data_IF_776349702617
#
_entry.id   IF_776349702617
#
_cell.length_a   1.000
_cell.length_b   1.000
_cell.length_c   1.000
_cell.angle_alpha   90.00
_cell.angle_beta   90.00
_cell.angle_gamma   90.00
#
_symmetry.space_group_name_H-M   'P 1'
#
loop_
_entity.id
_entity.type
_entity.pdbx_description
1 polymer ?
#
# COMPACT_ATOMS: atom_id res chain seq x y z
N UNK A 1 -31.31 20.02 -13.67
CA UNK A 1 -30.79 18.93 -12.85
C UNK A 1 -29.99 17.99 -13.44
N UNK A 2 -28.76 17.74 -13.52
CA UNK A 2 -28.15 16.83 -13.82
C UNK A 2 -28.82 14.97 -12.84
N UNK A 3 -29.22 14.13 -13.57
CA UNK A 3 -29.26 12.87 -13.42
C UNK A 3 -28.11 12.62 -12.31
N UNK A 4 -28.30 12.44 -11.19
CA UNK A 4 -27.36 11.41 -9.93
C UNK A 4 -27.77 10.11 -10.58
N UNK A 5 -26.95 9.37 -11.54
CA UNK A 5 -27.43 7.75 -11.45
C UNK A 5 -26.70 7.37 -9.71
N UNK A 6 -27.53 7.15 -9.27
CA UNK A 6 -27.51 6.19 -7.87
C UNK A 6 -27.07 4.44 -8.51
N UNK A 7 -25.95 4.71 -9.12
CA UNK A 7 -25.40 2.83 -8.78
C UNK A 7 -25.47 2.84 -7.52
N UNK A 8 -25.69 1.65 -6.79
CA UNK A 8 -25.50 0.94 -5.71
C UNK A 8 -24.51 0.83 -5.76
N UNK A 9 -23.50 0.90 -4.49
CA UNK A 9 -22.12 1.12 -4.18
C UNK A 9 -21.57 -0.58 -4.49
N UNK A 10 -21.92 -1.33 -4.94
CA UNK A 10 -21.60 -2.85 -5.41
C UNK A 10 -21.83 -3.16 -6.73
N UNK A 11 -22.95 -2.37 -7.55
CA UNK A 11 -22.52 -2.71 -9.09
C UNK A 11 -21.01 -0.85 -9.66
N UNK A 12 -21.40 -0.71 -8.71
CA UNK A 12 -19.94 0.39 -9.14
C UNK A 12 -18.80 -0.07 -9.25
N UNK A 13 -18.55 -0.70 -8.17
CA UNK A 13 -17.04 -1.73 -7.85
C UNK A 13 -16.98 -2.98 -8.77
N UNK A 14 -18.01 -3.65 -9.20
CA UNK A 14 -18.27 -4.41 -9.94
C UNK A 14 -17.49 -3.46 -11.78
N UNK A 15 -17.90 -2.68 -11.98
CA UNK A 15 -17.68 -2.40 -13.34
C UNK A 15 -16.31 -1.31 -13.54
N UNK A 16 -16.24 -0.60 -12.55
CA UNK A 16 -14.72 -0.46 -12.18
C UNK A 16 -13.64 -1.60 -12.25
N UNK A 17 -13.79 -2.55 -11.27
CA UNK A 17 -12.92 -3.59 -11.53
C UNK A 17 -12.82 -4.16 -13.12
N UNK A 18 -14.27 -4.39 -13.64
CA UNK A 18 -13.78 -4.57 -15.26
C UNK A 18 -13.23 -3.59 -15.97
N UNK A 19 -13.65 -2.47 -15.54
CA UNK A 19 -12.59 -1.46 -16.30
C UNK A 19 -10.66 -1.90 -16.09
N UNK A 20 -10.24 -1.59 -15.10
CA UNK A 20 -9.51 -2.10 -14.43
C UNK A 20 -8.39 -3.05 -15.16
N UNK A 21 -9.69 -4.08 -15.14
CA UNK A 21 -8.72 -5.65 -15.95
C UNK A 21 -8.62 -5.30 -17.66
N UNK A 22 -9.78 -5.07 -18.51
CA UNK A 22 -9.59 -4.73 -19.48
C UNK A 22 -8.37 -3.63 -19.95
N UNK A 23 -8.46 -2.55 -18.86
CA UNK A 23 -7.20 -1.66 -18.87
C UNK A 23 -6.00 -2.59 -19.30
N UNK A 24 -5.17 -3.17 -17.80
CA UNK A 24 -4.47 -4.44 -18.20
C UNK A 24 -4.25 -5.45 -19.01
N UNK A 25 -5.37 -6.07 -19.82
CA UNK A 25 -5.51 -6.42 -20.89
C UNK A 25 -4.80 -6.27 -22.35
N UNK A 26 -4.90 -4.47 -21.90
CA UNK A 26 -4.72 -3.72 -23.92
C UNK A 26 -6.64 -4.09 -24.01
N UNK A 27 -7.42 -4.36 -23.27
CA UNK A 27 -8.75 -4.31 -24.17
C UNK A 27 -9.50 -2.63 -23.63
N UNK A 28 -10.48 -3.08 -24.39
CA UNK A 28 -11.68 -1.27 -24.33
C UNK A 28 -13.20 -1.85 -23.92
N UNK A 29 -13.82 -1.09 -22.60
CA UNK A 29 -14.99 -1.27 -22.62
C UNK A 29 -15.91 -0.41 -23.52
N UNK A 30 -15.10 0.97 -24.24
CA UNK A 30 -15.72 1.81 -24.57
C UNK A 30 -16.35 2.79 -23.37
N UNK A 31 -15.66 2.92 -22.50
CA UNK A 31 -15.51 3.61 -21.34
C UNK A 31 -14.22 4.17 -20.99
N UNK A 32 -13.54 4.99 -20.97
CA UNK A 32 -12.27 5.22 -20.34
C UNK A 32 -12.56 4.69 -18.49
N UNK A 33 -10.96 4.11 -18.21
CA UNK A 33 -10.71 4.16 -17.33
C UNK A 33 -10.40 5.25 -16.70
N UNK A 34 -10.90 5.61 -15.47
CA UNK A 34 -10.54 7.18 -14.59
C UNK A 34 -10.48 7.06 -13.33
N UNK A 35 -8.91 7.25 -12.93
CA UNK A 35 -8.30 7.18 -11.75
C UNK A 35 -7.88 8.67 -11.33
N UNK A 36 -8.75 8.77 -9.69
CA UNK A 36 -8.59 10.38 -9.60
C UNK A 36 -8.71 10.05 -8.02
N UNK A 37 -7.87 10.75 -7.32
CA UNK A 37 -8.12 10.65 -5.45
C UNK A 37 -7.95 12.20 -5.30
N UNK A 38 -8.37 12.85 -4.30
CA UNK A 38 -8.18 13.83 -3.74
C UNK A 38 -7.87 13.77 -1.66
N UNK A 39 -7.04 14.39 -1.16
CA UNK A 39 -7.20 14.66 0.03
C UNK A 39 -8.67 14.86 0.83
N UNK A 40 -9.11 14.74 1.67
CA UNK A 40 -10.44 14.27 2.36
C UNK A 40 -10.55 15.92 3.35
N UNK A 41 -11.27 16.81 2.83
CA UNK A 41 -11.12 18.30 3.66
C UNK A 41 -11.75 17.86 5.09
N UNK A 42 -10.96 18.60 6.11
CA UNK A 42 -10.93 18.10 7.35
C UNK A 42 -10.74 16.81 7.89
N UNK A 43 -10.38 16.19 7.46
CA UNK A 43 -9.47 14.67 8.00
C UNK A 43 -8.43 15.44 8.55
N UNK A 44 -8.65 14.69 10.46
CA UNK A 44 -7.34 14.96 10.89
C UNK A 44 -6.31 13.58 11.52
N UNK A 45 -5.36 13.53 10.68
CA UNK A 45 -4.55 12.04 10.87
C UNK A 45 -4.63 11.60 11.99
N UNK A 46 -5.03 10.50 12.80
CA UNK A 46 -4.94 9.53 14.36
C UNK A 46 -3.51 9.19 14.12
N UNK A 47 -2.78 9.90 14.96
CA UNK A 47 -0.97 9.57 15.30
C UNK A 47 -0.77 8.32 15.94
N UNK A 48 -0.09 7.57 15.91
CA UNK A 48 0.62 6.12 16.07
C UNK A 48 1.68 6.60 16.89
N UNK A 49 1.46 6.04 18.26
CA UNK A 49 2.77 6.33 18.87
C UNK A 49 2.73 4.89 19.57
N UNK A 50 4.42 4.58 19.51
CA UNK A 50 5.29 3.70 20.46
C UNK A 50 6.57 4.21 20.73
N UNK A 51 7.03 3.18 21.91
CA UNK A 51 8.73 3.51 22.59
C UNK A 51 9.62 2.70 21.89
N UNK A 52 9.01 1.47 21.18
CA UNK A 52 10.05 0.88 19.98
C UNK A 52 10.73 1.46 19.29
N UNK A 53 12.17 1.15 18.93
CA UNK A 53 13.09 1.22 17.75
C UNK A 53 12.01 1.55 16.17
N UNK A 54 12.41 2.72 15.00
CA UNK A 54 11.86 2.52 14.09
C UNK A 54 11.57 1.60 13.15
N UNK A 55 12.77 0.12 13.84
CA UNK A 55 12.74 -1.14 12.45
C UNK A 55 11.77 -1.89 13.29
N UNK A 56 11.40 -1.82 14.47
CA UNK A 56 10.67 -2.60 14.90
C UNK A 56 9.39 -2.38 15.25
N UNK A 57 9.10 -1.13 15.02
CA UNK A 57 7.34 -0.88 14.81
C UNK A 57 6.89 -0.90 13.56
N UNK A 58 7.78 -0.80 12.56
CA UNK A 58 7.06 -1.40 11.23
C UNK A 58 7.07 -2.18 10.83
N UNK A 59 7.14 -3.69 11.84
CA UNK A 59 6.46 -4.49 11.63
C UNK A 59 5.31 -4.97 12.68
N UNK A 60 5.02 -3.77 13.23
CA UNK A 60 3.65 -4.10 14.37
C UNK A 60 2.28 -4.11 13.22
N UNK A 61 1.74 -4.83 13.33
CA UNK A 61 0.25 -5.10 12.62
C UNK A 61 -0.66 -3.79 12.88
N UNK A 62 -0.59 -3.27 14.25
CA UNK A 62 -1.31 -2.16 14.63
C UNK A 62 -1.11 -0.61 14.17
N UNK A 63 -0.01 -0.55 13.71
CA UNK A 63 0.72 0.66 12.97
C UNK A 63 0.56 0.41 11.40
N UNK A 64 0.34 -0.49 10.77
CA UNK A 64 0.15 -0.79 9.69
C UNK A 64 -1.31 -0.34 9.56
N UNK A 65 -2.30 -0.92 10.85
CA UNK A 65 -4.17 -0.70 10.52
C UNK A 65 -3.56 1.23 10.48
N UNK A 66 -3.51 1.28 11.48
CA UNK A 66 -3.07 3.10 11.24
C UNK A 66 -3.42 3.52 10.33
N UNK A 67 -1.99 3.18 9.57
CA UNK A 67 -1.51 4.17 8.56
C UNK A 67 -2.64 3.31 7.61
N UNK A 68 -3.01 2.34 6.93
CA UNK A 68 -4.27 2.08 6.20
C UNK A 68 -5.37 2.94 6.58
N UNK A 69 -6.06 3.06 7.86
CA UNK A 69 -7.21 3.67 7.88
C UNK A 69 -6.82 5.10 7.99
N UNK A 70 -5.73 6.06 8.20
CA UNK A 70 -5.57 7.21 8.06
C UNK A 70 -5.63 7.33 6.54
N UNK A 71 -4.59 6.83 5.79
CA UNK A 71 -5.28 6.93 3.87
C UNK A 71 -6.41 6.42 3.34
N UNK A 72 -7.30 5.56 3.88
CA UNK A 72 -8.72 5.47 3.80
C UNK A 72 -9.54 6.45 4.40
N UNK A 73 -9.77 7.02 5.32
CA UNK A 73 -10.43 8.07 5.70
C UNK A 73 -10.22 9.37 5.09
N UNK A 74 -8.68 9.77 5.08
CA UNK A 74 -7.98 11.03 4.54
C UNK A 74 -7.87 11.22 3.18
N UNK A 75 -8.76 10.28 2.54
CA UNK A 75 -8.60 10.03 0.96
C UNK A 75 -9.89 10.33 0.53
N UNK A 76 -10.28 11.16 -0.78
CA UNK A 76 -11.43 10.86 -1.47
C UNK A 76 -11.10 10.31 -2.46
N UNK A 77 -11.89 8.82 -3.23
CA UNK A 77 -11.84 8.48 -4.13
C UNK A 77 -12.94 8.46 -4.99
N UNK A 78 -12.59 8.97 -6.34
CA UNK A 78 -13.24 9.02 -7.69
C UNK A 78 -12.88 8.12 -8.64
N UNK A 79 -14.38 8.58 -9.33
CA UNK A 79 -14.18 7.68 -10.74
C UNK A 79 -14.02 6.17 -10.35
N UNK A 80 -12.97 5.86 -11.18
CA UNK A 80 -12.56 4.27 -10.80
C UNK A 80 -11.42 4.10 -9.79
N UNK A 81 -11.08 4.89 -8.95
CA UNK A 81 -10.40 4.91 -8.13
C UNK A 81 -10.61 4.11 -6.96
N UNK A 82 -9.57 2.85 -6.85
CA UNK A 82 -9.80 1.76 -5.69
C UNK A 82 -9.35 2.09 -4.39
N UNK A 83 -9.20 1.86 -3.33
CA UNK A 83 -8.23 2.10 -2.24
C UNK A 83 -7.44 0.91 -2.17
N UNK A 84 -7.90 -0.34 -2.28
CA UNK A 84 -6.80 -0.92 -2.42
C UNK A 84 -5.96 -1.20 -3.01
N UNK A 85 -6.34 -0.65 -4.39
CA UNK A 85 -4.62 -0.43 -5.33
C UNK A 85 -4.05 0.73 -4.85
N UNK A 86 -4.42 1.92 -4.09
CA UNK A 86 -3.46 2.32 -3.26
C UNK A 86 -2.94 2.37 -2.22
N UNK A 87 -2.75 1.56 -1.40
CA UNK A 87 -2.80 1.06 0.08
C UNK A 87 -1.48 0.00 0.05
N UNK A 88 -0.75 1.02 0.16
CA UNK A 88 0.94 0.39 1.12
C UNK A 88 1.08 -0.14 2.57
N UNK A 89 1.42 -1.28 2.00
CA UNK A 89 1.57 -1.75 3.44
C UNK A 89 3.51 -1.57 3.60
N UNK A 90 3.94 -1.41 5.26
CA UNK A 90 4.85 -0.56 4.86
C UNK A 90 5.68 0.63 4.27
N UNK A 91 6.85 0.92 4.20
CA UNK A 91 7.40 1.79 3.19
C UNK A 91 8.15 1.24 2.03
N UNK A 92 7.68 1.65 0.80
CA UNK A 92 8.33 1.22 -0.17
C UNK A 92 10.10 0.92 0.10
N UNK A 93 10.82 1.29 0.76
CA UNK A 93 12.23 1.81 0.68
C UNK A 93 12.26 0.30 2.09
N UNK A 94 11.63 0.13 2.50
CA UNK A 94 11.82 -1.17 3.59
C UNK A 94 11.45 -2.87 2.60
N UNK A 95 10.25 -2.49 2.16
CA UNK A 95 10.01 -3.12 1.26
C UNK A 95 11.75 -4.15 0.31
N UNK A 96 11.60 -2.74 -0.14
CA UNK A 96 12.75 -3.00 -1.39
C UNK A 96 13.89 -3.72 -0.30
N UNK A 97 14.16 -3.27 1.23
CA UNK A 97 15.56 -3.83 1.53
C UNK A 97 15.64 -5.14 2.23
N UNK A 98 14.35 -5.53 2.00
CA UNK A 98 14.13 -6.81 2.57
C UNK A 98 14.04 -8.03 1.44
N UNK A 99 13.43 -7.64 0.27
CA UNK A 99 13.05 -8.30 -1.19
C UNK A 99 14.65 -8.49 -1.60
N UNK A 100 15.90 -7.39 -1.12
CA UNK A 100 17.08 -7.59 -1.58
C UNK A 100 17.75 -8.57 -1.12
N UNK A 101 17.25 -9.14 0.53
CA UNK A 101 17.65 -10.41 1.03
C UNK A 101 18.45 -9.72 1.91
N UNK A 102 18.54 -8.51 2.08
CA UNK A 102 19.48 -7.58 3.44
C UNK A 102 18.91 -6.81 4.37
N UNK A 103 19.58 -6.99 5.87
CA UNK A 103 19.01 -6.56 7.01
C UNK A 103 19.22 -4.79 6.76
N UNK A 104 18.41 -4.17 7.33
CA UNK A 104 18.21 -2.61 7.02
C UNK A 104 18.17 -2.00 7.97
N UNK A 105 19.02 -0.72 8.45
CA UNK A 105 18.68 0.33 9.48
C UNK A 105 17.97 1.48 9.07
N UNK A 106 17.76 2.59 10.05
CA UNK A 106 17.49 3.68 9.83
C UNK A 106 18.23 4.50 9.93
N UNK A 107 18.72 5.36 9.66
CA UNK A 107 19.43 6.81 9.09
C UNK A 107 19.43 7.25 10.50
N UNK A 108 20.50 7.70 11.42
CA UNK A 108 20.20 7.98 12.85
C UNK A 108 19.81 10.07 12.11
N UNK A 109 20.02 10.14 10.84
CA UNK A 109 19.60 11.85 10.66
C UNK A 109 18.90 11.80 9.62
N UNK A 110 17.83 11.17 8.99
CA UNK A 110 16.83 11.24 8.66
C UNK A 110 15.74 10.04 7.78
N UNK A 111 14.82 9.92 7.24
CA UNK A 111 14.13 9.23 7.21
C UNK A 111 14.33 7.97 5.98
N UNK A 112 15.85 7.92 6.02
CA UNK A 112 16.78 6.74 5.22
C UNK A 112 16.79 5.54 5.37
N UNK A 113 16.81 4.40 4.85
CA UNK A 113 17.53 3.45 4.99
C UNK A 113 18.80 3.70 5.04
N UNK A 114 19.70 2.91 6.03
CA UNK A 114 20.86 3.00 5.60
C UNK A 114 21.23 0.94 5.37
N UNK A 115 22.10 0.80 3.86
CA UNK A 115 22.13 -0.37 4.46
C UNK A 115 23.15 -0.71 5.34
N UNK A 116 23.14 -2.00 6.69
CA UNK A 116 24.10 -2.22 7.03
C UNK A 116 25.79 -2.58 6.20
N UNK A 117 26.70 -2.28 6.81
CA UNK A 117 28.15 -2.54 6.07
C UNK A 117 27.74 -3.67 5.71
N UNK A 118 27.61 -4.45 4.57
CA UNK A 118 27.46 -5.56 4.25
C UNK A 118 27.19 -5.78 2.76
N UNK A 119 27.61 -6.88 1.67
CA UNK A 119 27.78 -6.81 -0.05
C UNK A 119 26.21 -6.73 -0.02
N UNK A 120 25.29 -5.35 -0.63
CA UNK A 120 23.98 -5.83 -1.00
C UNK A 120 24.62 -6.02 -2.69
N UNK A 121 24.64 -7.44 -2.31
CA UNK A 121 24.87 -8.71 -3.99
C UNK A 121 23.12 -8.85 -4.65
N UNK A 122 23.09 -7.46 -5.43
CA UNK A 122 22.25 -7.74 -6.39
C UNK A 122 21.96 -8.70 -7.20
N UNK A 123 23.14 -9.86 -7.36
CA UNK A 123 23.23 -10.89 -8.09
C UNK A 123 22.80 -12.22 -7.22
N UNK A 124 22.16 -12.11 -5.75
CA UNK A 124 21.68 -12.48 -4.99
C UNK A 124 20.24 -13.05 -5.49
N UNK A 125 19.77 -14.15 -6.10
CA UNK A 125 18.43 -14.47 -6.18
C UNK A 125 17.59 -14.36 -5.40
N UNK A 126 16.35 -13.48 -5.82
CA UNK A 126 15.01 -12.77 -5.21
C UNK A 126 14.74 -14.24 -4.38
N UNK A 127 14.59 -14.10 -3.03
CA UNK A 127 14.49 -15.17 -2.71
C UNK A 127 12.94 -15.60 -2.94
N UNK A 128 12.06 -17.04 -3.16
CA UNK A 128 10.84 -17.55 -3.33
C UNK A 128 10.18 -17.35 -2.62
N UNK A 129 9.10 -16.39 -3.19
CA UNK A 129 8.16 -15.64 -2.36
C UNK A 129 7.19 -16.27 -2.09
N UNK A 130 7.41 -17.90 -0.80
CA UNK A 130 6.38 -18.32 -0.69
C UNK A 130 5.47 -18.32 0.83
N UNK A 131 3.92 -18.51 0.46
CA UNK A 131 3.02 -18.33 1.70
C UNK A 131 3.79 -18.11 2.96
N UNK A 132 3.89 -18.97 3.18
CA UNK A 132 4.48 -19.44 4.28
C UNK A 132 6.47 -18.67 4.82
N UNK A 133 6.97 -18.23 3.96
CA UNK A 133 7.94 -17.70 4.70
C UNK A 133 7.57 -16.97 5.45
N UNK A 134 8.36 -16.70 6.96
CA UNK A 134 8.35 -16.00 7.89
C UNK A 134 7.26 -14.72 7.84
N UNK A 135 8.63 -13.95 7.16
CA UNK A 135 7.70 -12.81 6.61
C UNK A 135 6.84 -12.64 6.32
N UNK A 136 5.74 -13.29 5.10
CA UNK A 136 4.61 -13.28 4.63
C UNK A 136 3.53 -14.08 5.88
N UNK A 137 3.95 -14.95 6.92
CA UNK A 137 3.27 -15.05 8.21
C UNK A 137 3.00 -13.41 8.77
N UNK A 138 3.69 -13.03 9.03
CA UNK A 138 4.09 -11.97 10.32
C UNK A 138 2.90 -10.65 9.50
N UNK A 139 3.16 -10.76 8.12
CA UNK A 139 2.37 -9.88 7.36
C UNK A 139 0.73 -10.30 6.98
N UNK A 140 0.42 -11.96 7.23
CA UNK A 140 -0.89 -12.03 7.07
C UNK A 140 -1.29 -11.90 8.32
N UNK A 141 -1.06 -11.60 9.64
CA UNK A 141 -1.58 -10.67 10.29
C UNK A 141 -2.42 -9.92 10.49
N UNK A 142 -1.36 -8.96 9.50
CA UNK A 142 -1.87 -7.22 9.08
C UNK A 142 -3.41 -7.27 8.15
N UNK A 143 -3.64 -8.52 7.41
CA UNK A 143 -4.89 -8.27 7.21
C UNK A 143 -6.05 -8.97 7.71
#
# INVERSE_FOLDING_TARGET
MPNRMICSEKICDTESRLRHRMFWENRSTGVPLVYAVSDNPGFIPAPWRTSLPRKEWDLLPDWHLNRIGNFLEGTCFFGDAMPMASLMVGLDITNTAVLAGGDYDYSCTGDFIDFKSGDLDLAQPVPDFTPDHPLAIDLKQCY
#
